data_IF_010198506142
#
_entry.id   IF_010198506142
#
_cell.length_a   1.000
_cell.length_b   1.000
_cell.length_c   1.000
_cell.angle_alpha   90.00
_cell.angle_beta   90.00
_cell.angle_gamma   90.00
#
_symmetry.space_group_name_H-M   'P 1'
#
loop_
_entity.id
_entity.type
_entity.pdbx_description
1 polymer ?
#
# COMPACT_ATOMS: atom_id res chain seq x y z
N UNK A 1 -20.86 -7.78 -4.03
CA UNK A 1 -20.06 -6.54 -4.53
C UNK A 1 -18.94 -6.53 -2.94
N UNK A 2 -17.96 -7.09 -2.93
CA UNK A 2 -16.98 -7.63 -1.73
C UNK A 2 -16.23 -6.42 -1.76
N UNK A 3 -15.82 -5.26 -0.63
CA UNK A 3 -14.49 -4.22 -0.54
C UNK A 3 -13.85 -4.80 0.30
N UNK A 4 -12.30 -4.97 -0.30
CA UNK A 4 -10.91 -5.45 0.34
C UNK A 4 -10.72 -3.98 0.85
N UNK A 5 -9.98 -4.49 1.91
CA UNK A 5 -8.83 -3.10 1.93
C UNK A 5 -7.55 -3.75 2.76
N UNK A 6 -6.52 -3.09 2.49
CA UNK A 6 -4.97 -3.59 2.76
C UNK A 6 -4.34 -2.39 2.88
N UNK A 7 -3.55 -2.55 4.18
CA UNK A 7 -2.70 -0.81 4.48
C UNK A 7 -1.09 -1.52 4.53
N UNK A 8 -0.18 -0.37 4.55
CA UNK A 8 1.27 -0.59 4.97
C UNK A 8 1.68 0.95 4.33
N UNK A 9 3.08 0.73 5.22
CA UNK A 9 4.17 1.65 4.72
C UNK A 9 3.77 1.61 3.20
N UNK A 10 4.72 0.56 2.96
CA UNK A 10 5.05 0.46 1.31
C UNK A 10 6.36 1.57 0.73
N UNK A 11 7.22 1.30 1.75
CA UNK A 11 8.31 1.86 1.58
C UNK A 11 9.41 1.04 0.71
N UNK A 12 10.31 2.03 0.12
CA UNK A 12 11.14 0.79 -1.13
C UNK A 12 10.51 -0.17 -1.36
N UNK A 13 9.44 -0.01 -2.62
CA UNK A 13 8.38 -1.08 -2.72
C UNK A 13 8.91 -2.17 -3.95
N UNK A 14 8.88 -3.71 -3.72
CA UNK A 14 9.27 -4.31 -4.17
C UNK A 14 8.21 -5.64 -4.37
N UNK A 15 8.52 -6.81 -5.10
CA UNK A 15 7.98 -8.01 -5.52
C UNK A 15 6.95 -8.78 -4.08
N UNK A 16 7.11 -8.64 -2.74
CA UNK A 16 6.58 -8.81 -1.67
C UNK A 16 5.62 -7.32 -2.08
N UNK A 17 5.53 -6.60 -1.77
CA UNK A 17 3.96 -5.90 -1.74
C UNK A 17 3.27 -5.95 -3.04
N UNK A 18 3.89 -6.21 -4.57
CA UNK A 18 2.93 -6.02 -4.90
C UNK A 18 2.05 -7.30 -5.05
N UNK A 19 2.81 -8.51 -5.06
CA UNK A 19 2.20 -9.97 -4.21
C UNK A 19 1.14 -10.18 -3.30
N UNK A 20 1.65 -9.23 -2.20
CA UNK A 20 0.02 -9.02 -1.45
C UNK A 20 -0.82 -8.68 -1.76
N UNK A 21 -0.71 -7.14 -2.67
CA UNK A 21 -1.78 -6.59 -2.86
C UNK A 21 -2.65 -7.73 -4.24
N UNK A 22 -1.73 -8.06 -4.73
CA UNK A 22 -2.52 -8.84 -5.91
C UNK A 22 -3.12 -10.14 -5.39
N UNK A 23 -2.75 -11.23 -4.26
CA UNK A 23 -3.77 -11.43 -3.56
C UNK A 23 -4.97 -11.12 -2.63
N UNK A 24 -4.64 -9.98 -1.73
CA UNK A 24 -5.69 -9.32 -1.86
C UNK A 24 -6.72 -8.75 -2.99
N UNK A 25 -6.44 -8.59 -4.04
CA UNK A 25 -7.46 -8.09 -4.95
C UNK A 25 -7.98 -9.35 -5.65
N UNK A 26 -7.14 -10.94 -5.23
CA UNK A 26 -8.30 -12.35 -5.62
C UNK A 26 -9.28 -12.25 -4.82
N UNK A 27 -9.35 -11.79 -3.96
CA UNK A 27 -10.73 -12.11 -2.41
C UNK A 27 -11.54 -10.88 -2.55
N UNK A 28 -11.61 -10.16 -3.36
CA UNK A 28 -12.52 -8.57 -3.22
C UNK A 28 -12.98 -8.38 -4.86
N UNK A 29 -14.02 -7.67 -5.02
CA UNK A 29 -14.24 -7.13 -6.41
C UNK A 29 -13.62 -5.65 -6.46
N UNK A 30 -13.66 -5.18 -5.43
CA UNK A 30 -13.06 -3.78 -5.64
C UNK A 30 -12.21 -3.76 -4.20
N UNK A 31 -10.79 -3.57 -4.31
CA UNK A 31 -9.74 -3.13 -3.70
C UNK A 31 -8.67 -1.74 -3.08
N UNK A 32 -9.37 -1.36 -2.04
CA UNK A 32 -8.60 -0.05 -1.66
C UNK A 32 -7.41 -0.09 -0.94
N UNK A 33 -6.29 0.48 -1.22
CA UNK A 33 -5.27 0.70 -0.46
C UNK A 33 -4.97 1.68 0.63
N UNK A 34 -4.89 1.48 1.45
CA UNK A 34 -4.25 2.55 2.55
C UNK A 34 -2.93 2.27 2.71
N UNK A 35 -2.27 4.06 3.09
CA UNK A 35 -0.71 4.23 2.97
C UNK A 35 -0.92 5.44 4.22
N UNK A 36 0.15 4.65 5.18
CA UNK A 36 0.33 5.47 6.46
C UNK A 36 0.96 6.71 6.07
N UNK A 37 0.87 7.53 7.01
CA UNK A 37 1.77 8.93 6.72
C UNK A 37 3.27 8.98 7.68
N UNK A 38 4.40 9.74 7.02
CA UNK A 38 5.32 9.28 7.23
C UNK A 38 5.55 9.95 8.81
N UNK A 39 4.60 10.95 9.48
CA UNK A 39 4.56 10.99 11.21
C UNK A 39 3.63 9.67 11.64
N UNK A 40 2.83 8.99 11.28
CA UNK A 40 2.30 7.82 12.08
C UNK A 40 3.41 6.43 11.77
N UNK A 41 4.33 6.64 10.66
CA UNK A 41 5.26 5.58 10.26
C UNK A 41 6.11 5.82 11.49
N UNK A 42 6.60 7.46 11.81
CA UNK A 42 7.93 7.76 12.71
C UNK A 42 7.41 7.34 14.25
N UNK A 43 6.09 6.89 14.43
CA UNK A 43 5.57 7.24 15.53
C UNK A 43 5.36 5.80 16.21
N UNK A 44 5.47 4.69 15.28
CA UNK A 44 4.81 3.21 15.77
C UNK A 44 6.40 2.35 14.74
N UNK A 45 7.25 3.19 14.47
CA UNK A 45 8.27 2.55 13.79
C UNK A 45 9.17 3.10 12.79
N UNK A 46 10.37 3.08 12.08
CA UNK A 46 11.60 4.05 12.07
C UNK A 46 10.80 4.69 10.72
N UNK A 47 11.68 5.96 10.97
CA UNK A 47 11.13 7.15 9.50
C UNK A 47 11.84 6.08 8.10
N UNK A 48 10.41 6.28 7.73
CA UNK A 48 10.38 5.56 5.43
C UNK A 48 12.16 6.59 5.10
N UNK A 49 12.18 5.13 4.21
CA UNK A 49 13.65 6.60 3.28
C UNK A 49 12.43 6.99 2.20
N UNK A 50 10.95 6.70 1.55
CA UNK A 50 10.75 7.24 0.98
C UNK A 50 9.63 8.23 1.80
N UNK A 51 9.29 9.56 1.16
CA UNK A 51 8.38 10.21 1.31
C UNK A 51 6.98 10.21 1.54
N UNK A 52 5.87 10.40 2.34
CA UNK A 52 4.46 9.63 1.60
C UNK A 52 3.97 9.55 0.18
N UNK A 53 4.34 10.72 -0.34
CA UNK A 53 3.71 11.17 -1.50
C UNK A 53 4.42 10.14 -2.41
N UNK A 54 5.84 10.25 -2.63
CA UNK A 54 6.28 9.26 -2.89
C UNK A 54 6.01 7.92 -3.45
N UNK A 55 5.31 7.40 -2.26
CA UNK A 55 4.77 5.69 -1.68
C UNK A 55 3.31 5.65 -2.39
N UNK A 56 2.47 6.99 -2.22
CA UNK A 56 1.32 6.91 -3.06
C UNK A 56 1.73 7.16 -4.35
N UNK A 57 2.52 7.39 -4.97
CA UNK A 57 2.39 7.57 -6.46
C UNK A 57 2.75 6.48 -7.26
N UNK A 58 4.00 5.95 -6.52
CA UNK A 58 4.16 3.94 -6.42
C UNK A 58 2.78 3.14 -6.47
N UNK A 59 1.54 3.14 -5.57
CA UNK A 59 0.82 2.84 -5.59
C UNK A 59 -0.51 2.90 -6.67
N UNK A 60 -0.70 4.64 -7.33
CA UNK A 60 -1.03 4.35 -8.09
C UNK A 60 -1.29 4.31 -9.38
N UNK A 61 0.23 3.65 -9.45
CA UNK A 61 0.10 2.64 -10.80
C UNK A 61 -0.03 1.04 -10.57
N UNK A 62 -0.49 0.32 -9.58
CA UNK A 62 -0.46 -0.86 -9.26
C UNK A 62 -1.65 -1.47 -9.95
N UNK A 63 -1.32 -2.51 -11.09
CA UNK A 63 -2.66 -2.65 -11.53
C UNK A 63 -4.24 -3.70 -11.51
N UNK A 64 -3.58 -3.57 -9.92
CA UNK A 64 -4.63 -4.49 -8.97
C UNK A 64 -5.16 -3.36 -7.67
N UNK A 65 -5.11 -2.36 -7.96
CA UNK A 65 -5.48 -1.24 -7.04
C UNK A 65 -6.78 -0.58 -7.63
N UNK A 66 -7.50 -0.45 -7.21
CA UNK A 66 -8.98 0.47 -7.53
C UNK A 66 -9.39 1.70 -7.03
#
# INVERSE_FOLDING_TARGET
NVRGYIDGCFDIMHSGHYNAIRQARSICDVLVVGVHSDQEIAENKSMPVMKENERYALLDHIKWID
#
